data_IF_944935202027
#
_entry.id   IF_944935202027
#
_cell.length_a   1.000
_cell.length_b   1.000
_cell.length_c   1.000
_cell.angle_alpha   90.00
_cell.angle_beta   90.00
_cell.angle_gamma   90.00
#
_symmetry.space_group_name_H-M   'P 1'
#
loop_
_entity.id
_entity.type
_entity.pdbx_description
1 polymer ?
#
# COMPACT_ATOMS: atom_id res chain seq x y z
N UNK A 1 -3.23 10.55 6.63
CA UNK A 1 -1.89 11.19 5.88
C UNK A 1 -1.82 11.08 4.46
N UNK A 2 -1.72 12.23 3.85
CA UNK A 2 -1.11 12.22 2.59
C UNK A 2 -0.34 11.36 1.67
N UNK A 3 -0.57 10.47 1.28
CA UNK A 3 1.05 9.80 0.08
C UNK A 3 0.52 10.27 -1.51
N UNK A 4 1.70 9.96 -2.07
CA UNK A 4 2.05 10.28 -3.73
C UNK A 4 2.37 8.71 -3.97
N UNK A 5 1.77 7.88 -4.84
CA UNK A 5 2.15 6.41 -5.57
C UNK A 5 1.36 6.12 -6.70
N UNK A 6 2.78 6.45 -7.39
CA UNK A 6 1.63 5.49 -8.63
C UNK A 6 1.42 4.07 -8.73
N UNK A 7 0.53 3.64 -8.86
CA UNK A 7 -0.27 2.19 -9.22
C UNK A 7 -0.06 1.56 -9.71
N UNK A 8 -0.08 0.38 -10.33
CA UNK A 8 -0.31 -0.23 -11.56
C UNK A 8 -1.85 0.05 -12.24
N UNK A 9 -2.81 0.69 -11.57
CA UNK A 9 -3.78 0.49 -12.33
C UNK A 9 -4.16 1.82 -13.02
N UNK A 10 -2.58 2.65 -13.43
CA UNK A 10 -2.08 3.77 -13.84
C UNK A 10 -2.57 5.36 -13.45
N UNK A 11 -3.05 4.79 -12.32
CA UNK A 11 -3.54 6.44 -11.37
C UNK A 11 -2.20 6.90 -10.06
N UNK A 12 -2.34 7.95 -10.02
CA UNK A 12 -1.42 7.86 -8.38
C UNK A 12 -3.00 8.31 -7.17
N UNK A 13 -2.37 7.27 -6.32
CA UNK A 13 -2.92 7.71 -5.33
C UNK A 13 -2.37 8.31 -4.31
N UNK A 14 -3.90 9.52 -3.45
CA UNK A 14 -3.34 10.66 -3.01
C UNK A 14 -3.51 10.32 -1.24
N UNK A 15 -3.59 8.56 -1.09
CA UNK A 15 -4.12 8.01 0.44
C UNK A 15 -4.14 6.85 0.24
N UNK A 16 -3.88 6.09 1.27
CA UNK A 16 -4.11 4.76 1.58
C UNK A 16 -4.89 3.75 1.51
N UNK A 17 -6.26 4.90 1.55
CA UNK A 17 -7.69 4.30 1.70
C UNK A 17 -8.08 4.60 0.09
N UNK A 18 -7.38 5.18 -0.57
CA UNK A 18 -7.81 5.28 -1.84
C UNK A 18 -7.08 4.03 -3.40
N UNK A 19 -5.45 3.90 -2.30
CA UNK A 19 -4.73 2.68 -2.74
C UNK A 19 -5.45 1.40 -1.98
N UNK A 20 -5.93 1.14 -1.00
CA UNK A 20 -6.11 0.15 -0.52
C UNK A 20 -7.45 -0.32 -1.35
N UNK A 21 -8.38 0.54 -1.60
CA UNK A 21 -9.47 -0.22 -2.36
C UNK A 21 -9.26 -0.15 -3.95
N UNK A 22 -8.22 0.31 -4.49
CA UNK A 22 -7.74 -0.20 -5.88
C UNK A 22 -6.59 -1.62 -6.14
N UNK A 23 -6.23 -2.23 -4.30
CA UNK A 23 -5.40 -3.27 -4.54
C UNK A 23 -6.12 -4.26 -4.22
N UNK A 24 -7.37 -4.27 -2.99
CA UNK A 24 -8.61 -5.06 -3.07
C UNK A 24 -9.88 -4.57 -2.82
N UNK A 25 -10.46 -4.98 -4.90
CA UNK A 25 -11.39 -4.04 -5.43
C UNK A 25 -12.77 -5.36 -4.89
N UNK A 26 -12.41 -6.31 -4.09
CA UNK A 26 -13.58 -7.05 -3.77
C UNK A 26 -13.77 -7.38 -2.62
N UNK A 27 -12.81 -6.55 -1.79
CA UNK A 27 -13.60 -6.34 -0.69
C UNK A 27 -14.91 -5.18 0.20
N UNK A 28 -15.36 -5.69 0.81
CA UNK A 28 -16.68 -5.47 1.00
C UNK A 28 -16.83 -3.90 1.57
N UNK A 29 -15.71 -3.89 2.29
CA UNK A 29 -15.64 -2.51 2.93
C UNK A 29 -14.03 -2.23 3.47
N UNK A 30 -13.33 -1.07 3.44
CA UNK A 30 -12.38 -0.64 3.85
C UNK A 30 -12.43 0.68 4.67
N UNK A 31 -11.38 0.48 6.15
CA UNK A 31 -11.25 1.24 6.99
C UNK A 31 -10.19 1.58 7.71
N UNK A 32 -9.86 3.09 7.92
CA UNK A 32 -8.64 3.74 8.23
C UNK A 32 -8.07 3.61 7.39
N UNK A 33 -6.61 4.80 7.71
CA UNK A 33 -5.53 5.35 6.50
C UNK A 33 -4.33 5.26 6.42
N UNK A 34 -4.25 4.30 7.01
CA UNK A 34 -2.39 3.80 6.96
C UNK A 34 -1.72 2.68 6.73
N UNK A 35 -0.66 2.48 6.60
CA UNK A 35 0.08 1.98 5.80
C UNK A 35 0.06 0.34 5.73
N UNK A 36 -0.30 -0.14 6.96
CA UNK A 36 -0.73 -1.20 7.48
C UNK A 36 -1.54 -2.05 7.33
N UNK A 37 -2.47 -3.52 6.69
CA UNK A 37 -3.59 -3.76 6.63
C UNK A 37 -3.73 -4.73 7.37
N UNK A 38 -4.93 -5.25 8.00
CA UNK A 38 -5.06 -6.21 8.38
C UNK A 38 -6.56 -6.60 7.50
N UNK A 39 -6.32 -7.90 6.60
CA UNK A 39 -7.35 -9.09 6.23
C UNK A 39 -8.17 -9.71 6.90
N UNK A 40 -9.23 -9.85 7.04
CA UNK A 40 -10.17 -11.03 7.64
C UNK A 40 -11.33 -11.63 6.48
N UNK A 41 -10.63 -12.31 5.97
CA UNK A 41 -11.50 -13.30 5.09
C UNK A 41 -12.25 -14.35 5.43
N UNK A 42 -13.28 -14.00 6.85
CA UNK A 42 -14.01 -15.10 7.38
C UNK A 42 -15.30 -15.27 6.64
N UNK A 43 -16.44 -14.33 6.77
CA UNK A 43 -17.53 -14.68 6.74
C UNK A 43 -17.30 -13.06 5.43
N UNK A 44 -16.83 -12.03 5.68
CA UNK A 44 -16.77 -10.49 4.39
C UNK A 44 -15.06 -10.08 4.64
N UNK A 45 -15.22 -10.18 3.58
CA UNK A 45 -13.74 -9.72 2.95
C UNK A 45 -13.50 -8.49 3.44
N UNK A 46 -12.97 -8.09 4.75
CA UNK A 46 -12.91 -6.71 5.01
C UNK A 46 -11.35 -6.37 5.16
N UNK A 47 -10.94 -4.97 5.29
CA UNK A 47 -9.88 -4.59 5.29
C UNK A 47 -9.75 -3.53 6.42
N UNK A 48 -8.90 -3.46 7.33
CA UNK A 48 -8.98 -2.46 8.41
C UNK A 48 -7.21 -2.07 7.59
N UNK A 49 -7.07 -0.43 7.62
CA UNK A 49 -5.78 0.27 8.01
C UNK A 49 -5.38 0.59 8.83
N UNK A 50 -4.32 0.72 9.28
CA UNK A 50 -3.29 1.20 10.68
C UNK A 50 -2.03 1.97 9.91
N UNK A 51 -1.41 2.62 11.24
CA UNK A 51 -0.72 3.84 11.00
C UNK A 51 0.48 2.89 11.16
N UNK A 52 0.65 1.95 12.53
CA UNK A 52 1.77 1.41 12.82
C UNK A 52 1.24 -0.18 13.08
N UNK A 53 2.84 -0.77 12.85
CA UNK A 53 2.51 -2.42 13.13
C UNK A 53 2.19 -2.96 13.92
N UNK A 54 2.34 -1.98 15.31
CA UNK A 54 1.60 -2.92 16.64
C UNK A 54 0.42 -2.55 16.99
N UNK A 55 0.03 -1.63 16.20
CA UNK A 55 -1.30 -1.40 16.01
C UNK A 55 -2.61 -2.76 15.56
N UNK A 56 -1.62 -2.64 14.20
CA UNK A 56 -2.07 -3.58 13.15
C UNK A 56 -2.43 -4.94 13.78
N UNK A 57 -0.62 -5.39 14.56
CA UNK A 57 -0.67 -6.57 15.23
C UNK A 57 -1.37 -7.09 17.02
N UNK A 58 -2.03 -6.18 17.18
CA UNK A 58 -2.71 -5.83 18.15
C UNK A 58 -4.23 -6.01 18.11
N UNK A 59 -4.57 -5.52 16.71
CA UNK A 59 -6.17 -5.66 16.03
C UNK A 59 -6.30 -7.17 15.84
N UNK A 60 -5.36 -7.63 14.72
CA UNK A 60 -5.42 -8.95 14.05
C UNK A 60 -5.44 -10.19 15.38
N UNK A 61 -4.62 -9.60 16.65
CA UNK A 61 -4.93 -10.73 17.58
C UNK A 61 -6.11 -11.10 18.46
N UNK A 62 -6.45 -9.36 18.39
CA UNK A 62 -7.76 -9.54 19.13
C UNK A 62 -9.17 -9.94 18.21
N UNK A 63 -8.92 -9.74 16.72
CA UNK A 63 -9.83 -10.45 16.26
C UNK A 63 -9.80 -11.84 16.15
N UNK A 64 -8.11 -12.65 15.75
CA UNK A 64 -8.42 -14.27 16.22
C UNK A 64 -9.15 -14.64 17.54
N UNK A 65 -8.35 -13.78 18.21
CA UNK A 65 -9.20 -14.36 20.12
C UNK A 65 -10.57 -14.07 19.98
N UNK A 66 -11.41 -13.21 19.51
CA UNK A 66 -12.92 -12.45 19.77
C UNK A 66 -13.43 -13.32 18.64
N UNK A 67 -13.09 -13.64 17.24
CA UNK A 67 -13.94 -13.75 16.26
C UNK A 67 -14.16 -12.25 15.54
N UNK A 68 -14.45 -12.57 14.20
CA UNK A 68 -14.60 -11.67 13.92
C UNK A 68 -15.75 -11.68 12.97
N UNK A 69 -16.81 -12.96 13.65
CA UNK A 69 -17.82 -13.25 12.63
C UNK A 69 -18.26 -14.58 12.77
N UNK A 70 -19.44 -15.29 12.55
CA UNK A 70 -20.09 -16.79 12.61
C UNK A 70 -19.31 -17.30 11.89
N UNK A 71 -18.56 -17.17 10.83
CA UNK A 71 -17.71 -18.28 10.50
C UNK A 71 -16.20 -18.23 10.64
N UNK A 72 -15.87 -17.30 11.77
CA UNK A 72 -14.10 -17.12 11.94
C UNK A 72 -13.22 -18.11 12.44
N UNK A 73 -12.26 -18.35 11.22
CA UNK A 73 -11.52 -19.24 11.50
C UNK A 73 -10.19 -18.84 12.21
N UNK A 74 -10.51 -17.41 13.06
CA UNK A 74 -8.81 -16.65 13.36
C UNK A 74 -7.66 -16.98 12.61
N UNK A 75 -8.01 -16.83 11.27
CA UNK A 75 -6.96 -16.38 10.20
C UNK A 75 -6.89 -15.28 9.39
N UNK A 76 -6.82 -14.49 10.44
CA UNK A 76 -6.52 -12.76 9.88
C UNK A 76 -4.83 -13.03 9.41
N UNK A 77 -4.95 -12.06 8.15
CA UNK A 77 -3.69 -11.80 7.48
C UNK A 77 -3.15 -9.90 8.23
N UNK A 78 -2.06 -9.99 8.29
CA UNK A 78 -1.64 -9.09 8.63
C UNK A 78 -0.47 -8.50 7.86
N UNK A 79 -0.57 -7.35 6.85
CA UNK A 79 0.03 -7.26 5.78
C UNK A 79 0.80 -5.34 5.30
N UNK A 80 1.66 -5.30 4.35
CA UNK A 80 1.92 -4.27 4.40
C UNK A 80 1.18 -3.55 3.39
N UNK A 81 0.43 -2.50 2.95
CA UNK A 81 -0.22 -2.20 2.09
C UNK A 81 0.71 -1.62 0.72
N UNK A 82 1.19 -1.06 0.81
CA UNK A 82 2.96 -0.53 -0.33
C UNK A 82 3.42 -1.94 -0.47
N UNK A 83 3.49 -3.03 -0.26
CA UNK A 83 3.95 -4.74 -0.53
C UNK A 83 2.68 -5.15 -1.52
N UNK A 84 1.41 -4.86 -0.81
CA UNK A 84 0.61 -5.58 -1.71
C UNK A 84 -0.51 -4.78 -2.33
N UNK A 85 0.28 -3.76 -2.81
CA UNK A 85 0.16 -3.15 -4.19
C UNK A 85 1.23 -3.31 -5.36
N UNK A 86 2.35 -4.01 -4.85
CA UNK A 86 3.28 -4.12 -5.77
C UNK A 86 4.56 -3.02 -5.82
N UNK A 87 4.28 -2.06 -4.89
CA UNK A 87 5.24 -0.83 -5.20
C UNK A 87 6.24 -1.53 -3.99
N UNK A 88 7.39 -1.84 -4.83
CA UNK A 88 8.67 -2.34 -4.36
C UNK A 88 9.18 -1.42 -3.89
N UNK A 89 9.45 0.12 -4.47
CA UNK A 89 10.16 1.25 -4.33
C UNK A 89 9.44 2.36 -3.90
N UNK A 90 9.01 3.24 -3.03
CA UNK A 90 9.16 4.55 -2.91
C UNK A 90 9.83 5.28 -3.54
N UNK A 91 9.43 5.47 -5.60
CA UNK A 91 10.38 6.32 -6.07
C UNK A 91 10.78 7.68 -5.23
N UNK A 92 11.59 8.07 -4.35
CA UNK A 92 11.03 9.52 -4.47
C UNK A 92 10.63 10.64 -6.00
N UNK A 93 9.76 11.14 -5.79
CA UNK A 93 9.49 11.86 -6.91
C UNK A 93 10.91 12.98 -6.70
N UNK A 94 11.87 12.91 -6.94
CA UNK A 94 12.72 14.00 -7.27
C UNK A 94 11.72 15.44 -7.91
N UNK A 95 11.93 16.21 -6.84
CA UNK A 95 11.21 17.88 -7.43
C UNK A 95 11.27 18.10 -8.74
N UNK A 96 10.16 18.46 -8.88
CA UNK A 96 9.87 18.89 -10.71
C UNK A 96 10.93 19.82 -10.99
N UNK A 97 12.20 19.64 -11.72
CA UNK A 97 13.19 20.56 -11.65
C UNK A 97 14.68 20.58 -12.17
N UNK A 98 14.67 18.82 -12.30
CA UNK A 98 16.27 18.57 -13.03
C UNK A 98 15.73 18.32 -14.09
N UNK A 99 15.89 19.63 -14.99
CA UNK A 99 16.35 20.16 -16.52
C UNK A 99 17.63 19.06 -16.37
N UNK A 100 17.54 17.92 -17.25
CA UNK A 100 18.54 16.52 -17.71
C UNK A 100 19.23 17.61 -18.74
N UNK A 101 20.48 17.73 -18.19
CA UNK A 101 21.64 18.57 -19.02
C UNK A 101 22.22 17.70 -19.98
N UNK A 102 21.87 18.49 -21.45
CA UNK A 102 23.04 17.81 -22.81
C UNK A 102 23.43 17.11 -22.63
N UNK A 103 23.99 16.20 -22.61
CA UNK A 103 25.23 15.36 -22.91
C UNK A 103 25.90 16.31 -24.25
N UNK A 104 26.73 17.05 -23.84
CA UNK A 104 27.95 17.13 -25.17
C UNK A 104 28.78 15.95 -25.14
N UNK A 105 28.42 15.07 -26.62
CA UNK A 105 28.86 14.33 -27.08
C UNK A 105 30.99 14.66 -26.67
N UNK A 106 31.33 13.49 -26.28
CA UNK A 106 33.17 13.56 -26.43
C UNK A 106 33.62 13.91 -28.10
N UNK A 107 34.27 14.85 -28.00
CA UNK A 107 34.82 14.79 -29.56
C UNK A 107 36.24 14.55 -29.50
N UNK A 108 36.76 13.26 -30.17
CA UNK A 108 37.82 12.49 -30.77
C UNK A 108 37.74 11.43 -30.92
N UNK A 109 38.98 11.42 -32.15
CA UNK A 109 40.20 11.67 -32.50
C UNK A 109 40.50 12.01 -33.89
N UNK A 110 42.05 11.97 -33.81
CA UNK A 110 42.32 12.05 -35.46
C UNK A 110 43.36 13.32 -35.59
N UNK A 111 44.03 13.39 -36.24
CA UNK A 111 45.60 12.21 -36.18
C UNK A 111 46.57 13.59 -36.51
#
# INVERSE_FOLDING_TARGET
MHIEVAHRCGRIHRGYQSLAECTWPDAAYIVGDGAYAVLARCDLFTVALYETRAEARRRTRRLDERGCGKTCEGRHELGWLLEAAGIDELRPTAPAGARAGRRRRPSSPAR
#
